data_IF_696790408492
#
_entry.id   IF_696790408492
#
_cell.length_a   1.000
_cell.length_b   1.000
_cell.length_c   1.000
_cell.angle_alpha   90.00
_cell.angle_beta   90.00
_cell.angle_gamma   90.00
#
_symmetry.space_group_name_H-M   'P 1'
#
loop_
_entity.id
_entity.type
_entity.pdbx_description
1 polymer ?
#
# COMPACT_ATOMS: atom_id res chain seq x y z
N UNK A 1 20.11 55.54 -21.93
CA UNK A 1 19.05 55.10 -22.22
C UNK A 1 18.62 53.71 -22.68
N UNK A 2 17.81 52.46 -21.99
CA UNK A 2 17.53 51.10 -22.37
C UNK A 2 18.68 50.53 -20.78
N UNK A 3 17.56 50.69 -19.60
CA UNK A 3 17.60 49.73 -18.71
C UNK A 3 17.10 48.42 -19.06
N UNK A 4 17.32 47.53 -19.14
CA UNK A 4 16.84 46.28 -19.54
C UNK A 4 16.10 45.72 -18.38
N UNK A 5 14.85 46.06 -17.99
CA UNK A 5 13.95 45.36 -17.22
C UNK A 5 13.85 44.15 -17.02
N UNK A 6 15.18 43.34 -16.27
CA UNK A 6 14.41 41.53 -15.70
C UNK A 6 13.28 41.63 -15.68
N UNK A 7 12.03 41.19 -16.20
CA UNK A 7 10.71 40.87 -15.08
C UNK A 7 10.77 39.42 -14.29
N UNK A 8 10.65 39.61 -12.90
CA UNK A 8 10.77 38.61 -12.27
C UNK A 8 9.54 38.42 -12.70
N UNK A 9 9.09 36.90 -13.06
CA UNK A 9 8.80 35.75 -13.31
C UNK A 9 7.79 35.97 -11.33
N UNK A 10 6.87 36.97 -11.27
CA UNK A 10 5.90 36.62 -9.99
C UNK A 10 5.55 35.27 -10.13
N UNK A 11 6.12 33.98 -9.39
CA UNK A 11 5.91 32.63 -8.91
C UNK A 11 4.55 32.69 -8.51
N UNK A 12 3.35 32.36 -9.04
CA UNK A 12 1.89 32.08 -8.20
C UNK A 12 2.24 31.87 -7.07
N UNK A 13 1.40 31.75 -5.96
CA UNK A 13 1.76 31.66 -4.80
C UNK A 13 0.74 30.22 -5.29
N UNK A 14 1.37 29.27 -3.95
CA UNK A 14 0.76 28.11 -3.65
C UNK A 14 -1.28 27.53 -2.99
N UNK A 15 -1.34 29.16 -2.39
CA UNK A 15 -2.99 29.40 -2.38
C UNK A 15 -3.71 29.86 -3.82
N UNK A 16 -2.94 30.88 -4.16
CA UNK A 16 -3.20 31.44 -5.83
C UNK A 16 -3.92 30.43 -6.79
N UNK A 17 -2.42 29.10 -6.73
CA UNK A 17 -2.48 27.82 -7.88
C UNK A 17 -3.89 27.07 -7.15
N UNK A 18 -3.79 26.76 -6.01
CA UNK A 18 -4.90 26.04 -5.21
C UNK A 18 -6.55 26.77 -5.44
N UNK A 19 -6.46 28.14 -5.45
CA UNK A 19 -7.52 28.75 -5.79
C UNK A 19 -8.19 28.52 -7.28
N UNK A 20 -6.70 28.96 -8.02
CA UNK A 20 -7.37 28.42 -9.60
C UNK A 20 -7.78 27.22 -9.98
N UNK A 21 -7.23 26.14 -9.29
CA UNK A 21 -7.83 25.12 -9.27
C UNK A 21 -8.87 24.52 -8.92
N UNK A 22 -9.38 24.74 -7.77
CA UNK A 22 -10.53 24.92 -7.30
C UNK A 22 -11.60 25.93 -7.78
N UNK A 23 -11.54 26.46 -8.93
CA UNK A 23 -12.55 26.95 -9.84
C UNK A 23 -12.72 26.21 -10.97
N UNK A 24 -11.86 25.54 -11.16
CA UNK A 24 -11.70 24.48 -12.80
C UNK A 24 -12.24 23.03 -12.07
N UNK A 25 -12.14 22.97 -10.88
CA UNK A 25 -12.55 21.50 -10.13
C UNK A 25 -14.00 20.76 -11.18
N UNK A 26 -15.33 21.67 -11.65
CA UNK A 26 -16.59 21.06 -11.70
C UNK A 26 -16.08 20.95 -13.67
N UNK A 27 -15.13 21.27 -13.94
CA UNK A 27 -15.20 21.25 -15.24
C UNK A 27 -13.87 20.01 -15.44
N UNK A 28 -12.79 19.87 -14.65
CA UNK A 28 -11.98 18.63 -14.63
C UNK A 28 -12.11 17.44 -14.32
N UNK A 29 -13.40 17.50 -13.32
CA UNK A 29 -13.72 16.31 -12.73
C UNK A 29 -14.75 15.87 -13.11
N UNK A 30 -15.43 14.38 -13.66
CA UNK A 30 -16.61 13.94 -13.40
C UNK A 30 -16.98 13.66 -12.26
N UNK A 31 -16.43 13.55 -11.28
CA UNK A 31 -16.38 13.12 -9.73
C UNK A 31 -15.38 13.81 -8.49
N UNK A 32 -15.43 14.41 -7.47
CA UNK A 32 -14.80 14.05 -6.61
C UNK A 32 -15.50 14.29 -5.10
N UNK A 33 -14.19 13.31 -4.35
CA UNK A 33 -15.22 13.64 -2.68
C UNK A 33 -13.89 13.69 -2.24
N UNK A 34 -13.90 14.80 -1.45
CA UNK A 34 -12.89 14.70 -0.15
C UNK A 34 -13.13 14.64 1.55
N UNK A 35 -12.24 13.92 2.42
CA UNK A 35 -12.44 13.13 3.30
C UNK A 35 -11.82 13.66 4.63
N UNK A 36 -11.94 14.73 5.62
CA UNK A 36 -11.33 15.18 6.26
C UNK A 36 -10.47 13.82 7.47
N UNK A 37 -9.43 13.27 7.61
CA UNK A 37 -9.23 12.42 8.52
C UNK A 37 -8.75 13.60 9.84
N UNK A 38 -9.00 13.25 10.81
CA UNK A 38 -8.72 13.46 12.40
C UNK A 38 -7.24 13.58 12.35
N UNK A 39 -6.68 12.31 12.20
CA UNK A 39 -5.09 12.47 12.42
C UNK A 39 -4.48 12.16 10.57
N UNK A 40 -3.29 12.38 10.49
CA UNK A 40 -2.90 11.94 9.12
C UNK A 40 -2.88 10.65 9.05
N UNK A 41 -2.25 9.67 7.42
CA UNK A 41 -2.91 8.68 7.09
C UNK A 41 -1.17 8.19 6.59
N UNK A 42 -0.75 7.41 6.98
CA UNK A 42 0.59 6.78 6.31
C UNK A 42 0.05 5.55 5.19
N UNK A 43 -0.92 5.43 5.28
CA UNK A 43 -1.68 4.23 4.32
C UNK A 43 -2.76 4.20 3.62
N UNK A 44 -3.29 4.18 2.31
CA UNK A 44 -4.60 4.56 2.27
C UNK A 44 -4.80 3.21 0.79
N UNK A 45 -5.62 2.13 1.34
CA UNK A 45 -5.79 1.06 0.10
C UNK A 45 -7.41 1.30 -0.18
N UNK A 46 -7.61 1.51 -1.18
CA UNK A 46 -8.99 0.90 -1.86
C UNK A 46 -9.18 -0.76 -1.72
N UNK A 47 -10.37 -1.05 -1.73
CA UNK A 47 -11.22 -2.35 -0.90
C UNK A 47 -11.93 -2.95 -2.20
N UNK A 48 -12.66 -4.27 -1.84
CA UNK A 48 -13.75 -4.23 -2.68
C UNK A 48 -14.61 -3.57 -2.84
N UNK A 49 -15.30 -3.86 -4.26
CA UNK A 49 -16.08 -3.19 -4.61
C UNK A 49 -17.68 -4.23 -3.83
N UNK A 50 -18.32 -3.51 -3.11
CA UNK A 50 -19.21 -4.11 -2.35
C UNK A 50 -20.78 -4.09 -3.07
N UNK A 51 -20.77 -2.80 -3.78
CA UNK A 51 -22.02 -3.05 -4.68
C UNK A 51 -21.77 -2.45 -6.42
N UNK A 52 -22.26 -3.16 -7.18
CA UNK A 52 -22.56 -2.29 -8.63
C UNK A 52 -23.84 -2.02 -8.95
N UNK A 53 -23.82 -0.56 -8.86
CA UNK A 53 -25.15 -0.18 -9.29
C UNK A 53 -25.37 0.80 -10.36
N UNK A 54 -26.80 1.33 -10.82
CA UNK A 54 -26.48 1.97 -11.99
C UNK A 54 -25.90 3.08 -12.10
N UNK A 55 -26.02 3.82 -11.05
CA UNK A 55 -25.51 4.86 -10.43
C UNK A 55 -24.62 5.69 -10.08
N UNK A 56 -24.14 5.06 -9.03
CA UNK A 56 -23.16 4.77 -8.02
C UNK A 56 -22.48 3.30 -7.65
N UNK A 57 -21.65 3.29 -7.08
CA UNK A 57 -20.72 1.86 -7.06
C UNK A 57 -20.22 2.25 -5.46
N UNK A 58 -20.40 1.13 -4.99
CA UNK A 58 -20.18 0.97 -3.32
C UNK A 58 -18.55 0.27 -3.23
N UNK A 59 -18.08 0.92 -2.74
CA UNK A 59 -16.22 0.42 -2.43
C UNK A 59 -16.23 0.57 -1.45
N UNK A 60 -15.10 -0.55 -0.83
CA UNK A 60 -14.05 -0.78 0.42
C UNK A 60 -13.55 0.77 0.32
N UNK A 61 -12.78 1.03 1.36
CA UNK A 61 -11.49 2.20 1.56
C UNK A 61 -11.27 1.89 2.84
N UNK A 62 -9.58 1.44 2.68
CA UNK A 62 -9.04 1.34 4.44
C UNK A 62 -8.07 2.51 4.25
N UNK A 63 -7.70 2.81 5.65
CA UNK A 63 -6.70 4.16 5.69
C UNK A 63 -6.46 4.14 7.43
N UNK A 64 -5.51 4.26 7.67
CA UNK A 64 -4.51 4.31 8.43
C UNK A 64 -4.50 6.04 9.46
N UNK A 65 -4.53 5.60 10.77
CA UNK A 65 -5.07 7.08 11.51
C UNK A 65 -3.50 7.38 12.67
N UNK A 66 -2.48 7.90 12.14
CA UNK A 66 -1.17 7.77 13.20
C UNK A 66 -1.66 9.16 14.38
N UNK A 67 -1.49 8.74 15.29
CA UNK A 67 -1.52 9.63 16.33
C UNK A 67 -0.62 9.90 17.07
N UNK A 68 -0.63 11.20 18.11
CA UNK A 68 0.30 11.64 18.85
C UNK A 68 0.26 10.98 20.02
N UNK A 69 -0.36 9.88 20.22
CA UNK A 69 -0.54 9.05 21.63
C UNK A 69 -1.74 9.55 22.77
N UNK A 70 -2.21 10.56 22.55
CA UNK A 70 -3.68 11.16 22.89
C UNK A 70 -4.79 10.35 22.90
N UNK A 71 -4.84 9.79 21.87
CA UNK A 71 -5.70 8.28 21.38
C UNK A 71 -5.10 7.34 20.97
N UNK A 72 -5.47 5.98 21.27
CA UNK A 72 -4.47 5.05 19.97
C UNK A 72 -4.82 5.14 18.52
N UNK A 73 -3.75 4.34 17.73
CA UNK A 73 -3.58 4.36 16.95
C UNK A 73 -4.76 3.94 15.94
N UNK A 74 -5.28 4.11 14.54
CA UNK A 74 -6.68 3.66 14.22
C UNK A 74 -6.02 2.58 12.53
N UNK A 75 -7.07 1.90 12.52
CA UNK A 75 -7.71 1.06 10.77
C UNK A 75 -8.71 1.33 10.68
N UNK A 76 -9.02 2.80 9.99
CA UNK A 76 -10.66 3.36 9.91
C UNK A 76 -10.81 1.88 8.61
N UNK A 77 -12.35 1.50 8.77
CA UNK A 77 -12.92 0.43 7.31
C UNK A 77 -13.33 1.71 6.92
N UNK A 78 -13.79 2.19 5.33
CA UNK A 78 -14.83 2.82 5.10
C UNK A 78 -15.72 3.21 3.97
N UNK A 79 -16.64 3.32 3.90
CA UNK A 79 -16.97 2.93 2.31
C UNK A 79 -17.34 4.10 1.74
N UNK A 80 -17.11 4.31 0.46
CA UNK A 80 -16.76 5.52 -0.53
C UNK A 80 -18.34 5.05 -1.48
N UNK A 81 -18.71 5.94 -1.71
CA UNK A 81 -19.98 5.35 -2.87
C UNK A 81 -19.16 6.46 -4.12
N UNK A 82 -18.68 5.92 -5.24
CA UNK A 82 -17.96 6.33 -6.48
C UNK A 82 -18.68 6.20 -7.01
N UNK A 83 -19.27 7.83 -8.08
CA UNK A 83 -20.52 7.99 -8.85
C UNK A 83 -19.94 8.18 -9.99
N UNK A 84 -21.12 7.14 -11.23
CA UNK A 84 -20.63 6.66 -12.54
C UNK A 84 -19.94 8.08 -13.23
N UNK A 85 -19.48 7.98 -14.51
CA UNK A 85 -19.04 8.94 -15.08
C UNK A 85 -20.78 9.64 -15.48
N UNK A 86 -21.36 10.52 -15.90
CA UNK A 86 -22.08 11.31 -16.41
C UNK A 86 -23.38 10.99 -15.69
N UNK A 87 -23.25 11.41 -14.44
CA UNK A 87 -24.21 11.11 -13.39
C UNK A 87 -23.92 12.02 -11.98
N UNK A 88 -22.70 12.12 -11.67
CA UNK A 88 -22.58 12.85 -10.73
C UNK A 88 -22.77 14.72 -10.89
N UNK A 89 -23.57 15.47 -10.43
CA UNK A 89 -24.00 16.65 -10.32
C UNK A 89 -23.04 17.43 -10.22
N UNK A 90 -23.03 18.51 -11.16
CA UNK A 90 -22.08 19.35 -11.28
C UNK A 90 -22.36 20.26 -9.95
N UNK A 91 -23.93 20.09 -9.66
CA UNK A 91 -23.50 21.27 -8.44
C UNK A 91 -23.04 20.54 -6.94
N UNK A 92 -22.85 19.64 -6.87
CA UNK A 92 -22.30 18.67 -5.67
C UNK A 92 -20.71 19.11 -5.60
N UNK A 93 -20.00 19.71 -6.95
CA UNK A 93 -18.20 19.47 -7.16
C UNK A 93 -18.41 21.17 -7.22
N UNK A 94 -19.49 21.87 -7.32
CA UNK A 94 -19.14 23.46 -7.45
C UNK A 94 -19.13 23.99 -6.25
N UNK A 95 -19.65 23.16 -4.96
CA UNK A 95 -19.79 23.80 -3.90
C UNK A 95 -18.65 22.55 -3.14
N UNK A 96 -17.87 21.89 -3.20
CA UNK A 96 -17.46 20.85 -2.40
C UNK A 96 -16.62 21.86 -1.23
N UNK A 97 -16.76 21.64 -0.15
CA UNK A 97 -15.94 22.26 0.94
C UNK A 97 -14.84 21.57 1.29
N UNK A 98 -13.33 21.87 1.25
CA UNK A 98 -12.55 21.07 1.52
C UNK A 98 -12.57 20.47 3.19
N UNK A 99 -12.72 21.39 4.13
CA UNK A 99 -13.50 21.34 5.28
C UNK A 99 -14.12 20.45 6.06
N UNK A 100 -15.07 19.73 4.95
CA UNK A 100 -16.37 19.26 5.15
C UNK A 100 -15.67 17.95 4.93
N UNK A 101 -16.68 17.01 5.43
CA UNK A 101 -16.49 15.55 5.33
C UNK A 101 -17.29 15.04 3.81
N UNK A 102 -16.78 14.46 3.20
CA UNK A 102 -17.47 14.12 1.85
C UNK A 102 -18.85 13.15 2.66
N UNK A 103 -20.00 13.13 1.81
CA UNK A 103 -20.94 12.43 2.09
C UNK A 103 -20.87 11.31 1.44
N UNK A 104 -19.75 10.85 0.46
CA UNK A 104 -19.90 9.71 -0.28
C UNK A 104 -18.93 8.84 0.31
N UNK A 105 -17.73 8.97 1.56
CA UNK A 105 -17.37 8.61 2.25
C UNK A 105 -17.82 8.47 3.41
N UNK A 106 -18.22 6.98 4.17
CA UNK A 106 -18.81 6.77 5.40
C UNK A 106 -18.14 5.89 5.68
N UNK A 107 -17.58 6.23 7.24
CA UNK A 107 -16.66 5.48 8.18
C UNK A 107 -17.65 4.43 8.52
N UNK A 108 -17.38 2.37 8.21
CA UNK A 108 -17.98 1.69 8.40
C UNK A 108 -17.65 1.32 9.80
N UNK A 109 -16.52 1.05 10.10
CA UNK A 109 -15.59 0.54 11.00
C UNK A 109 -14.37 0.98 11.59
N UNK A 110 -14.29 1.52 12.73
CA UNK A 110 -12.67 1.30 13.49
C UNK A 110 -12.66 -0.11 14.76
N UNK A 111 -10.95 -0.09 13.57
CA UNK A 111 -10.10 -1.27 14.84
C UNK A 111 -8.80 -0.15 15.40
N UNK A 112 -8.80 -0.31 16.75
CA UNK A 112 -7.89 0.02 17.08
C UNK A 112 -6.42 -0.65 17.43
N UNK A 113 -5.94 -0.29 16.48
CA UNK A 113 -4.66 -0.72 16.03
C UNK A 113 -3.08 -0.42 16.76
N UNK A 114 -2.42 -1.82 17.45
CA UNK A 114 -1.19 -2.25 18.05
C UNK A 114 -0.06 -1.43 17.08
N UNK A 115 -0.05 -0.05 17.61
CA UNK A 115 1.47 0.73 16.50
C UNK A 115 0.48 1.32 15.47
N UNK A 116 1.90 1.95 14.90
CA UNK A 116 1.41 2.94 13.83
C UNK A 116 1.24 2.21 12.67
N UNK A 117 0.13 2.67 11.29
CA UNK A 117 0.08 1.56 10.30
C UNK A 117 -0.02 1.88 8.72
N UNK A 118 1.93 1.70 8.68
CA UNK A 118 2.60 1.82 7.67
C UNK A 118 2.17 1.48 6.49
N UNK A 119 1.37 -0.15 6.15
CA UNK A 119 1.09 -0.21 5.16
C UNK A 119 -0.32 -1.09 5.27
N UNK A 120 -1.11 -0.89 4.39
CA UNK A 120 -1.93 -1.96 4.17
C UNK A 120 -2.08 -2.84 2.86
N UNK A 121 -2.29 -4.12 2.94
CA UNK A 121 -2.59 -4.67 2.05
C UNK A 121 -4.15 -5.82 2.11
N UNK A 122 -4.83 -5.93 1.08
CA UNK A 122 -5.66 -7.20 1.06
C UNK A 122 -5.46 -7.88 0.22
N UNK A 123 -6.24 -8.85 0.81
CA UNK A 123 -5.78 -10.95 0.56
C UNK A 123 -6.80 -10.52 -1.17
N UNK A 124 -6.34 -11.09 -2.28
CA UNK A 124 -7.05 -10.68 -3.08
C UNK A 124 -8.54 -11.57 -3.39
N UNK A 125 -7.91 -13.11 -2.87
CA UNK A 125 -9.35 -14.36 -2.88
C UNK A 125 -9.76 -14.16 -1.68
N UNK A 126 -9.95 -13.31 -0.71
CA UNK A 126 -10.64 -13.37 0.52
C UNK A 126 -10.62 -11.43 0.56
N UNK A 127 -11.45 -11.13 0.82
CA UNK A 127 -11.95 -9.10 0.85
C UNK A 127 -12.12 -8.80 1.92
N UNK A 128 -12.29 -9.91 2.95
CA UNK A 128 -12.67 -9.58 4.51
C UNK A 128 -11.11 -9.45 4.78
N UNK A 129 -9.99 -10.31 4.44
CA UNK A 129 -8.38 -10.23 4.82
C UNK A 129 -7.57 -8.94 4.89
N UNK A 130 -7.19 -8.19 5.87
CA UNK A 130 -6.11 -7.45 5.64
C UNK A 130 -4.89 -7.25 6.21
N UNK A 131 -3.78 -7.63 5.34
CA UNK A 131 -2.42 -7.32 6.33
C UNK A 131 -2.34 -5.77 6.89
N UNK A 132 -1.54 -5.35 7.65
CA UNK A 132 -0.93 -4.17 8.04
C UNK A 132 0.74 -4.55 8.60
N UNK A 133 1.45 -3.58 8.17
CA UNK A 133 2.60 -3.20 8.91
C UNK A 133 2.11 -2.05 9.79
N UNK A 134 3.62 -2.16 10.58
CA UNK A 134 3.98 -1.29 11.49
C UNK A 134 5.41 -0.90 12.42
N UNK A 135 5.08 -0.24 13.13
CA UNK A 135 6.85 0.02 13.58
C UNK A 135 7.31 -0.97 14.38
N UNK A 136 6.92 -2.54 14.16
CA UNK A 136 6.97 -4.14 14.67
C UNK A 136 7.93 -5.05 14.07
N UNK A 137 8.53 -6.09 14.57
CA UNK A 137 9.29 -6.85 13.50
C UNK A 137 7.78 -8.32 13.35
N UNK A 138 6.88 -7.49 13.51
CA UNK A 138 5.57 -8.52 13.43
C UNK A 138 4.52 -7.58 12.54
N UNK A 139 3.95 -8.86 11.59
CA UNK A 139 2.90 -8.77 10.70
C UNK A 139 1.44 -9.13 11.03
N UNK A 140 0.70 -7.93 10.69
CA UNK A 140 -0.78 -8.72 11.82
C UNK A 140 -1.78 -8.51 10.56
N UNK A 141 -2.51 -9.99 10.76
CA UNK A 141 -3.54 -10.23 10.16
C UNK A 141 -4.96 -10.12 10.49
N UNK A 142 -5.66 -9.10 9.62
CA UNK A 142 -7.21 -9.40 10.16
C UNK A 142 -8.16 -9.37 9.16
N UNK A 143 -9.37 -10.49 9.72
CA UNK A 143 -10.62 -10.51 9.05
C UNK A 143 -11.69 -8.96 9.46
N UNK A 144 -11.72 -7.99 8.52
CA UNK A 144 -11.95 -6.84 8.83
C UNK A 144 -13.66 -6.89 9.46
N UNK A 145 -14.10 -7.92 8.81
CA UNK A 145 -16.06 -8.54 9.03
C UNK A 145 -15.83 -8.47 10.67
N UNK A 146 -15.26 -9.49 11.01
CA UNK A 146 -15.41 -9.97 12.82
C UNK A 146 -14.63 -8.94 13.71
N UNK A 147 -14.29 -8.17 13.31
CA UNK A 147 -13.88 -7.20 14.46
C UNK A 147 -14.71 -6.01 14.49
N UNK A 148 -14.88 -5.97 16.11
CA UNK A 148 -15.81 -5.39 16.59
C UNK A 148 -15.39 -3.66 15.97
N UNK A 149 -16.79 -2.92 16.12
CA UNK A 149 -16.51 -1.84 16.14
C UNK A 149 -16.24 -0.52 16.87
N UNK A 150 -15.25 0.27 16.88
CA UNK A 150 -14.58 0.57 18.67
C UNK A 150 -14.44 1.90 18.18
N UNK A 151 -14.38 3.07 18.91
CA UNK A 151 -13.79 4.72 19.21
C UNK A 151 -12.73 4.76 20.11
N UNK A 152 -11.65 5.36 19.08
CA UNK A 152 -10.21 5.68 19.47
C UNK A 152 -10.53 6.32 20.96
N UNK A 153 -10.32 6.19 21.70
CA UNK A 153 -10.04 7.18 23.13
C UNK A 153 -9.02 6.96 24.11
N UNK A 154 -8.93 7.73 24.55
CA UNK A 154 -7.48 7.37 25.71
C UNK A 154 -7.69 6.35 26.58
N UNK A 155 -6.89 5.08 26.84
CA UNK A 155 -6.98 3.94 27.44
C UNK A 155 -7.48 2.68 26.78
N UNK A 156 -8.62 3.13 25.59
CA UNK A 156 -9.10 2.28 24.78
C UNK A 156 -7.83 0.94 24.69
N UNK A 157 -7.96 -0.04 25.24
CA UNK A 157 -7.49 -1.04 24.58
C UNK A 157 -6.95 -1.62 23.28
N UNK A 158 -6.41 -2.37 22.94
CA UNK A 158 -6.14 -2.70 21.37
C UNK A 158 -6.79 -3.52 21.14
N UNK A 159 -7.03 -3.50 19.65
CA UNK A 159 -7.54 -4.54 18.89
C UNK A 159 -6.80 -5.85 18.89
N UNK A 160 -7.42 -7.30 19.05
CA UNK A 160 -6.77 -8.20 18.78
C UNK A 160 -6.70 -8.73 17.15
N UNK A 161 -6.05 -8.79 16.79
CA UNK A 161 -5.40 -9.26 15.21
C UNK A 161 -5.49 -10.59 15.25
N UNK A 162 -6.49 -10.76 14.28
CA UNK A 162 -6.52 -12.62 13.75
C UNK A 162 -5.74 -13.70 13.77
N UNK A 163 -4.24 -13.03 12.93
CA UNK A 163 -3.37 -13.62 13.52
C UNK A 163 -2.06 -12.84 13.09
N UNK A 164 -1.28 -13.37 13.92
CA UNK A 164 0.44 -12.86 13.76
C UNK A 164 1.25 -13.50 13.08
N UNK A 165 2.12 -13.05 12.09
CA UNK A 165 3.20 -13.27 11.31
C UNK A 165 4.29 -12.84 12.07
N UNK A 166 4.94 -14.24 12.52
CA UNK A 166 6.63 -13.66 13.10
C UNK A 166 7.38 -14.54 12.09
N UNK A 167 8.72 -13.29 12.15
CA UNK A 167 9.86 -14.12 11.66
C UNK A 167 11.03 -12.69 11.39
N UNK A 168 11.04 -11.61 11.15
CA UNK A 168 11.80 -10.90 11.67
C UNK A 168 12.48 -10.37 12.29
N UNK A 169 13.94 -9.61 12.19
CA UNK A 169 14.41 -9.40 13.45
C UNK A 169 14.49 -8.48 13.76
N UNK A 170 14.11 -7.27 13.23
CA UNK A 170 14.05 -6.03 13.33
C UNK A 170 12.93 -4.92 12.96
N UNK A 171 12.59 -4.23 12.52
CA UNK A 171 11.62 -3.21 12.54
C UNK A 171 11.03 -3.70 11.30
N UNK A 172 10.03 -4.40 10.70
CA UNK A 172 9.28 -4.41 9.38
C UNK A 172 8.49 -3.29 8.83
N UNK A 173 8.60 -1.98 8.47
CA UNK A 173 8.27 -1.18 8.80
C UNK A 173 6.82 -0.68 7.16
N UNK A 174 7.70 -0.81 6.09
CA UNK A 174 6.82 -0.67 5.18
C UNK A 174 6.44 -1.58 3.74
N UNK A 175 7.56 -2.45 3.48
CA UNK A 175 7.74 -3.56 2.33
C UNK A 175 6.97 -4.56 2.84
N UNK A 176 5.16 -4.69 2.22
CA UNK A 176 4.72 -5.58 2.81
C UNK A 176 3.45 -6.19 1.29
N UNK A 177 3.22 -7.34 0.81
CA UNK A 177 2.81 -7.51 -0.43
C UNK A 177 1.94 -8.83 0.25
N UNK A 178 0.84 -8.92 -0.55
CA UNK A 178 -0.26 -10.03 -0.84
C UNK A 178 -0.22 -10.81 -1.90
N UNK A 179 0.10 -12.30 -2.31
CA UNK A 179 0.31 -12.67 -3.39
C UNK A 179 -1.50 -12.82 -4.71
N UNK A 180 -1.14 -12.61 -5.36
CA UNK A 180 -2.71 -12.39 -5.98
C UNK A 180 -3.25 -14.03 -6.10
N UNK A 181 -2.33 -15.14 -6.39
CA UNK A 181 -2.90 -16.06 -6.86
C UNK A 181 -3.26 -17.14 -5.72
N UNK A 182 -2.34 -16.88 -4.56
CA UNK A 182 -2.26 -17.73 -3.19
C UNK A 182 -2.33 -17.28 -1.96
N UNK A 183 -2.71 -17.49 -0.48
CA UNK A 183 -2.83 -17.40 0.39
C UNK A 183 -1.38 -16.92 1.04
N UNK A 184 -0.20 -16.12 0.54
CA UNK A 184 0.57 -15.60 0.57
C UNK A 184 1.06 -14.51 1.14
N UNK A 185 1.89 -14.10 1.84
CA UNK A 185 2.42 -12.63 2.46
C UNK A 185 3.44 -12.73 2.50
N UNK A 186 4.09 -11.87 1.84
CA UNK A 186 5.39 -11.38 1.83
C UNK A 186 5.47 -9.76 2.53
N UNK A 187 6.79 -9.63 3.29
CA UNK A 187 7.28 -8.36 3.94
C UNK A 187 8.82 -8.47 3.89
N UNK A 188 9.78 -7.26 4.03
CA UNK A 188 10.58 -6.97 4.25
C UNK A 188 10.87 -5.96 5.01
N UNK A 189 11.78 -6.02 5.80
CA UNK A 189 12.32 -4.96 6.98
C UNK A 189 13.80 -5.01 6.97
N UNK A 190 14.67 -4.40 8.20
CA UNK A 190 15.04 -3.56 8.60
C UNK A 190 16.44 -4.41 8.89
N UNK A 191 15.72 -5.79 9.23
CA UNK A 191 16.86 -7.53 9.46
C UNK A 191 17.45 -7.90 7.69
N UNK A 192 17.32 -6.75 7.05
CA UNK A 192 17.60 -6.99 5.92
C UNK A 192 17.19 -7.97 4.89
N UNK A 193 16.09 -8.65 5.29
CA UNK A 193 15.58 -10.05 5.30
C UNK A 193 14.20 -9.68 3.63
N UNK A 194 14.03 -10.98 3.17
CA UNK A 194 12.36 -11.01 2.84
C UNK A 194 11.72 -12.25 3.47
N UNK A 195 10.77 -11.69 4.02
CA UNK A 195 10.16 -12.93 5.18
C UNK A 195 8.72 -13.42 4.52
N UNK A 196 8.10 -15.00 4.10
CA UNK A 196 7.09 -15.28 3.19
C UNK A 196 6.58 -16.09 4.29
N UNK A 197 5.16 -15.90 4.44
CA UNK A 197 4.51 -16.52 5.25
C UNK A 197 3.43 -16.92 4.41
N UNK A 198 2.69 -18.53 4.55
CA UNK A 198 1.81 -18.95 4.46
C UNK A 198 0.44 -18.91 5.36
N UNK A 199 -0.85 -18.47 4.61
CA UNK A 199 -2.08 -17.97 5.79
C UNK A 199 -2.81 -19.29 5.49
N UNK A 200 -2.78 -20.06 4.55
CA UNK A 200 -3.89 -21.01 3.68
C UNK A 200 -4.46 -21.73 4.85
N UNK A 201 -3.86 -22.02 6.48
CA UNK A 201 -4.54 -22.79 7.29
C UNK A 201 -5.31 -22.08 8.51
N UNK A 202 -5.25 -20.41 8.11
CA UNK A 202 -6.25 -19.46 8.75
C UNK A 202 -7.31 -19.63 7.90
N UNK A 203 -6.98 -19.25 6.45
CA UNK A 203 -7.80 -19.08 5.79
C UNK A 203 -8.96 -20.15 5.85
N UNK A 204 -8.46 -21.28 5.83
CA UNK A 204 -9.39 -23.05 5.61
C UNK A 204 -10.21 -22.67 6.76
N UNK A 205 -9.65 -22.56 8.31
CA UNK A 205 -10.28 -22.52 9.42
C UNK A 205 -11.53 -21.50 8.82
N UNK A 206 -11.39 -20.29 9.22
CA UNK A 206 -12.35 -19.18 8.48
C UNK A 206 -13.34 -19.81 7.90
N UNK A 207 -13.06 -20.55 6.40
CA UNK A 207 -14.07 -21.07 5.96
C UNK A 207 -15.17 -21.95 6.22
N UNK A 208 -14.17 -23.26 7.23
CA UNK A 208 -14.67 -24.41 7.93
C UNK A 208 -16.11 -23.85 9.10
N UNK A 209 -15.86 -22.69 9.97
CA UNK A 209 -16.66 -22.53 11.13
C UNK A 209 -16.90 -21.08 10.56
N UNK A 210 -18.28 -20.61 9.91
CA UNK A 210 -18.66 -19.13 9.81
C UNK A 210 -19.67 -18.79 10.75
N UNK A 211 -19.72 -19.66 11.82
CA UNK A 211 -20.82 -19.76 12.51
C UNK A 211 -20.03 -19.55 14.28
N UNK A 212 -19.05 -20.12 14.77
CA UNK A 212 -17.91 -19.77 15.82
C UNK A 212 -17.60 -18.25 16.64
N UNK A 213 -17.75 -17.65 15.57
CA UNK A 213 -17.50 -15.76 15.70
C UNK A 213 -18.99 -15.51 16.83
N UNK A 214 -19.67 -16.13 17.10
CA UNK A 214 -21.06 -15.81 18.24
C UNK A 214 -20.38 -16.79 19.66
N UNK A 215 -19.97 -16.06 20.33
CA UNK A 215 -19.63 -16.64 21.91
C UNK A 215 -19.41 -18.16 22.15
N UNK A 216 -18.20 -18.12 22.38
CA UNK A 216 -17.73 -19.19 23.85
C UNK A 216 -17.66 -18.17 25.17
N UNK A 217 -19.29 -17.79 25.84
CA UNK A 217 -18.68 -17.11 26.98
C UNK A 217 -19.89 -18.48 27.77
N UNK A 218 -18.85 -19.52 27.94
CA UNK A 218 -19.49 -20.43 28.71
C UNK A 218 -19.22 -19.96 30.19
N UNK A 219 -20.12 -19.06 30.82
CA UNK A 219 -20.08 -18.88 32.07
C UNK A 219 -19.88 -20.26 32.79
N UNK A 220 -18.18 -20.73 33.29
CA UNK A 220 -17.98 -21.65 34.32
C UNK A 220 -16.68 -21.12 34.70
N UNK A 221 -16.29 -20.95 35.95
CA UNK A 221 -15.30 -20.08 36.48
C UNK A 221 -14.20 -20.59 36.53
N UNK A 222 -12.84 -19.73 36.35
CA UNK A 222 -11.72 -20.30 36.90
C UNK A 222 -10.49 -20.07 35.92
N UNK A 223 -9.82 -18.61 36.38
CA UNK A 223 -8.43 -18.03 35.80
C UNK A 223 -9.02 -17.73 33.83
N UNK A 224 -9.17 -16.32 33.65
CA UNK A 224 -9.54 -15.58 32.83
C UNK A 224 -7.98 -15.28 32.55
N UNK A 225 -6.96 -16.39 31.61
CA UNK A 225 -5.72 -16.18 30.48
C UNK A 225 -6.50 -15.34 29.21
N UNK A 226 -5.56 -14.15 29.02
CA UNK A 226 -6.36 -13.50 27.91
C UNK A 226 -5.79 -14.70 26.75
N UNK A 227 -6.93 -14.78 25.94
CA UNK A 227 -6.70 -15.68 24.37
C UNK A 227 -5.53 -15.03 23.69
N UNK A 228 -4.37 -14.84 23.58
CA UNK A 228 -3.40 -14.67 22.90
C UNK A 228 -3.66 -15.14 21.48
N UNK A 229 -3.31 -13.86 20.99
CA UNK A 229 -3.77 -14.12 19.16
C UNK A 229 -2.75 -15.51 18.50
N UNK A 230 -2.94 -16.16 17.86
CA UNK A 230 -2.71 -17.02 16.93
C UNK A 230 -1.40 -16.59 16.50
N UNK A 231 -0.27 -17.17 16.33
CA UNK A 231 0.62 -16.54 15.67
C UNK A 231 1.70 -17.73 15.01
N UNK A 232 2.10 -17.47 13.75
CA UNK A 232 2.65 -18.37 13.02
C UNK A 232 4.11 -17.80 12.74
N UNK A 233 4.84 -18.32 12.12
CA UNK A 233 6.56 -18.11 11.75
C UNK A 233 6.56 -18.45 9.91
N UNK A 234 7.38 -17.74 9.64
CA UNK A 234 7.87 -18.27 8.69
C UNK A 234 8.24 -19.52 7.86
N UNK A 235 7.39 -19.08 6.54
CA UNK A 235 7.81 -20.03 5.66
C UNK A 235 9.12 -20.35 5.03
N UNK A 236 9.38 -18.92 4.57
CA UNK A 236 11.04 -19.05 3.92
C UNK A 236 11.71 -17.42 4.64
N UNK A 237 12.77 -17.79 4.90
CA UNK A 237 13.29 -16.09 5.27
C UNK A 237 14.25 -16.23 4.32
N UNK A 238 14.14 -15.21 3.40
CA UNK A 238 15.28 -14.74 1.95
C UNK A 238 16.69 -13.77 2.69
N UNK A 239 17.88 -14.29 1.94
CA UNK A 239 18.21 -13.43 2.87
C UNK A 239 19.56 -12.84 1.31
N UNK A 240 19.89 -12.26 1.00
CA UNK A 240 20.49 -11.15 -0.13
C UNK A 240 20.53 -9.74 0.17
N UNK A 241 19.82 -8.71 0.43
CA UNK A 241 20.03 -7.51 0.78
C UNK A 241 21.11 -7.29 1.73
N UNK A 242 21.89 -6.38 1.45
CA UNK A 242 23.05 -5.54 2.41
C UNK A 242 22.48 -4.59 3.32
N UNK A 243 21.15 -4.05 3.28
CA UNK A 243 20.99 -2.95 3.74
C UNK A 243 18.94 -2.80 3.77
N UNK A 244 18.00 -2.00 4.56
CA UNK A 244 16.84 -2.69 4.40
C UNK A 244 16.33 -2.81 3.40
N UNK A 245 15.12 -3.56 3.27
CA UNK A 245 14.51 -3.75 2.56
C UNK A 245 13.08 -3.14 2.28
N UNK A 246 12.92 -1.93 1.70
CA UNK A 246 12.15 -1.09 1.56
C UNK A 246 10.93 -1.42 0.89
N UNK A 247 10.80 -2.32 -0.41
CA UNK A 247 9.32 -2.91 -1.22
C UNK A 247 9.39 -4.12 -1.66
N UNK A 248 8.45 -5.39 -1.75
CA UNK A 248 8.41 -5.94 -1.68
C UNK A 248 7.41 -6.75 -3.29
N UNK A 249 7.66 -7.08 -4.16
CA UNK A 249 6.40 -7.56 -5.00
C UNK A 249 6.37 -8.81 -5.60
N UNK A 250 5.09 -9.64 -5.14
CA UNK A 250 4.69 -10.77 -5.67
C UNK A 250 4.57 -10.88 -7.43
N UNK A 251 5.06 -12.04 -7.84
CA UNK A 251 4.39 -11.89 -9.73
C UNK A 251 3.85 -12.28 -9.91
N UNK A 252 2.64 -11.29 -10.37
CA UNK A 252 1.69 -11.63 -11.07
C UNK A 252 0.42 -12.58 -11.22
N UNK A 253 1.49 -13.98 -11.80
CA UNK A 253 0.99 -15.02 -12.19
C UNK A 253 1.96 -16.38 -11.40
N UNK A 254 2.31 -16.11 -10.40
CA UNK A 254 3.22 -16.92 -9.71
C UNK A 254 3.30 -16.50 -8.19
N UNK A 255 2.84 -17.45 -7.43
CA UNK A 255 3.44 -17.69 -5.97
C UNK A 255 4.39 -17.86 -5.90
N UNK A 256 5.40 -18.27 -5.94
CA UNK A 256 6.65 -19.00 -6.41
C UNK A 256 8.24 -17.64 -6.67
N UNK A 257 7.19 -16.85 -7.26
CA UNK A 257 8.64 -16.11 -7.93
C UNK A 257 8.16 -14.07 -7.39
N UNK A 258 8.90 -13.95 -6.83
CA UNK A 258 8.70 -12.30 -6.31
C UNK A 258 9.78 -11.39 -6.33
N UNK A 259 9.64 -9.81 -5.96
CA UNK A 259 10.75 -9.05 -5.92
C UNK A 259 11.30 -7.84 -4.55
N UNK A 260 12.04 -7.82 -4.70
CA UNK A 260 12.10 -6.66 -3.73
C UNK A 260 13.63 -6.09 -4.03
N UNK A 261 13.61 -4.79 -3.26
CA UNK A 261 14.41 -3.33 -3.60
C UNK A 261 14.12 -3.15 -2.19
N UNK A 262 16.01 -2.42 -1.69
CA UNK A 262 15.76 -1.56 -0.40
C UNK A 262 17.37 -0.20 -0.93
N UNK A 263 17.57 -0.19 0.38
CA UNK A 263 18.61 0.42 0.67
C UNK A 263 19.99 0.70 -0.29
N UNK A 264 20.20 -0.76 -0.24
CA UNK A 264 21.04 -1.46 -0.84
C UNK A 264 21.36 -1.17 -2.60
N UNK A 265 20.67 -0.43 -3.16
CA UNK A 265 20.39 0.03 -4.19
C UNK A 265 20.24 -1.04 -5.08
N UNK A 266 19.95 -2.31 -4.66
CA UNK A 266 19.57 -3.44 -5.34
C UNK A 266 18.36 -3.79 -5.79
N UNK A 267 18.14 -4.24 -6.78
CA UNK A 267 16.65 -5.02 -7.15
C UNK A 267 17.06 -6.42 -7.14
N UNK A 268 16.35 -6.81 -6.90
CA UNK A 268 16.85 -8.65 -6.26
C UNK A 268 15.06 -9.47 -6.85
N UNK A 269 15.37 -10.57 -7.58
CA UNK A 269 14.53 -11.58 -8.18
C UNK A 269 14.63 -12.68 -7.46
N UNK A 270 13.49 -13.25 -6.79
CA UNK A 270 13.48 -14.44 -6.04
C UNK A 270 12.62 -15.90 -6.50
N UNK A 271 12.75 -16.63 -5.96
CA UNK A 271 12.18 -18.24 -6.61
C UNK A 271 12.43 -19.02 -5.37
N UNK A 272 11.04 -19.35 -4.63
CA UNK A 272 10.46 -20.30 -3.74
C UNK A 272 11.04 -20.99 -3.54
N UNK A 273 11.14 -21.73 -5.25
CA UNK A 273 11.34 -23.35 -5.29
C UNK A 273 13.27 -23.40 -5.42
N UNK A 274 13.71 -22.10 -5.83
CA UNK A 274 15.32 -22.18 -5.68
C UNK A 274 15.84 -22.15 -4.31
N UNK A 275 15.15 -22.38 -3.48
CA UNK A 275 15.82 -21.59 -1.44
C UNK A 275 15.81 -20.42 -1.81
N UNK A 276 16.41 -20.09 -0.62
CA UNK A 276 16.24 -18.54 0.22
C UNK A 276 17.32 -17.65 -0.20
N UNK A 277 18.04 -18.23 -1.21
CA UNK A 277 19.40 -16.98 -2.28
C UNK A 277 18.81 -16.25 -3.28
N UNK A 278 19.14 -15.55 -3.63
CA UNK A 278 18.67 -14.60 -4.90
C UNK A 278 18.44 -15.24 -6.06
N UNK A 279 17.70 -15.29 -6.16
CA UNK A 279 17.29 -16.16 -8.30
C UNK A 279 18.64 -15.53 -9.13
N UNK A 280 18.30 -13.42 -8.73
CA UNK A 280 19.31 -12.72 -9.58
C UNK A 280 18.97 -11.67 -8.53
N UNK A 281 20.24 -11.01 -8.59
CA UNK A 281 20.28 -9.87 -7.84
C UNK A 281 21.01 -8.81 -8.84
N UNK A 282 20.19 -8.03 -9.18
CA UNK A 282 20.85 -6.65 -10.12
C UNK A 282 21.23 -5.27 -8.78
N UNK A 283 22.88 -5.41 -8.78
CA UNK A 283 23.60 -4.86 -8.29
C UNK A 283 23.44 -3.37 -9.02
N UNK A 284 23.54 -2.25 -8.14
CA UNK A 284 23.57 -1.04 -8.52
C UNK A 284 22.25 -0.88 -9.82
N UNK A 285 20.99 -0.94 -9.24
CA UNK A 285 19.81 -0.98 -10.14
C UNK A 285 19.32 0.34 -10.21
N UNK A 286 20.15 1.39 -9.41
CA UNK A 286 19.73 2.94 -9.16
C UNK A 286 21.16 2.90 -8.47
N UNK A 287 21.21 4.60 -8.45
CA UNK A 287 22.48 5.13 -8.28
C UNK A 287 22.66 5.90 -6.70
N UNK A 288 20.89 5.53 -6.01
CA UNK A 288 20.97 5.44 -4.70
C UNK A 288 20.17 4.75 -4.13
N UNK A 289 19.40 4.71 -2.75
CA UNK A 289 18.29 4.18 -2.24
C UNK A 289 17.35 3.69 -3.19
N UNK A 290 16.31 2.35 -3.34
CA UNK A 290 15.14 2.16 -3.62
C UNK A 290 14.15 2.19 -3.09
N UNK A 291 12.93 2.67 -3.34
CA UNK A 291 12.17 2.95 -1.78
C UNK A 291 10.63 2.29 -2.21
N UNK A 292 10.73 1.78 -3.80
CA UNK A 292 9.53 0.81 -4.67
C UNK A 292 9.70 0.07 -5.45
N UNK A 293 8.97 -0.75 -5.53
CA UNK A 293 8.54 -1.78 -6.70
C UNK A 293 7.45 -2.05 -7.43
N UNK A 294 6.98 -2.11 -8.68
CA UNK A 294 6.00 -2.86 -8.49
C UNK A 294 6.25 -3.55 -10.11
N UNK A 295 5.31 -4.98 -10.34
CA UNK A 295 5.36 -5.69 -11.11
C UNK A 295 4.48 -5.57 -11.97
N UNK A 296 4.48 -5.49 -13.67
CA UNK A 296 3.68 -5.07 -14.62
C UNK A 296 2.07 -6.37 -14.48
N UNK A 297 1.24 -6.42 -14.03
CA UNK A 297 0.01 -7.60 -14.23
C UNK A 297 -0.16 -7.74 -15.46
N UNK A 298 0.07 -7.12 -16.54
CA UNK A 298 -0.27 -7.28 -17.90
C UNK A 298 0.73 -8.09 -19.05
N UNK A 299 1.91 -7.55 -18.50
CA UNK A 299 3.29 -8.19 -18.62
C UNK A 299 4.57 -8.54 -17.84
N UNK A 300 4.21 -10.06 -17.58
CA UNK A 300 5.16 -10.13 -16.87
C UNK A 300 6.64 -9.77 -16.60
N UNK A 301 7.08 -9.33 -17.71
CA UNK A 301 8.40 -9.37 -18.08
C UNK A 301 9.13 -7.87 -17.58
N UNK A 302 8.04 -7.47 -17.12
CA UNK A 302 8.22 -5.66 -16.94
C UNK A 302 8.40 -5.53 -15.69
N UNK A 303 8.80 -4.66 -14.82
CA UNK A 303 9.46 -4.33 -13.31
C UNK A 303 9.47 -2.73 -13.83
N UNK A 304 9.23 -2.03 -12.71
CA UNK A 304 9.35 -0.67 -12.48
C UNK A 304 9.76 -0.67 -10.61
N UNK A 305 11.14 0.37 -11.02
CA UNK A 305 11.78 0.30 -9.81
C UNK A 305 11.28 2.14 -9.11
N UNK A 306 11.19 2.82 -8.24
CA UNK A 306 11.08 4.29 -7.59
C UNK A 306 12.73 4.58 -6.91
N UNK A 307 13.24 5.32 -7.35
CA UNK A 307 14.41 5.47 -5.98
C UNK A 307 14.80 7.19 -5.84
N UNK A 308 15.96 7.41 -4.25
CA UNK A 308 16.33 8.86 -3.85
C UNK A 308 17.22 8.99 -5.01
N UNK A 309 17.67 8.36 -6.04
CA UNK A 309 17.95 9.36 -6.86
C UNK A 309 17.03 9.89 -8.44
N UNK A 310 16.21 10.06 -7.76
CA UNK A 310 14.85 10.59 -8.52
C UNK A 310 14.48 10.19 -9.77
N UNK A 311 15.13 9.14 -10.08
CA UNK A 311 14.53 8.31 -11.36
C UNK A 311 13.55 7.03 -10.73
N UNK A 312 12.71 7.18 -12.03
CA UNK A 312 12.30 5.67 -11.92
C UNK A 312 12.55 4.80 -13.57
N UNK A 313 13.29 3.44 -12.55
CA UNK A 313 13.66 3.01 -14.37
C UNK A 313 12.53 1.71 -14.12
N UNK A 314 12.84 0.96 -15.68
CA UNK A 314 11.72 -0.07 -16.11
C UNK A 314 13.16 -1.48 -16.63
N UNK A 315 12.87 -2.37 -16.03
CA UNK A 315 13.47 -3.78 -15.84
C UNK A 315 13.21 -4.63 -16.89
N UNK A 316 13.33 -5.00 -17.71
CA UNK A 316 13.01 -6.80 -18.58
C UNK A 316 13.70 -7.52 -17.96
N UNK A 317 12.89 -8.69 -16.95
CA UNK A 317 13.71 -9.60 -16.11
C UNK A 317 14.45 -10.56 -17.29
N UNK A 318 13.75 -10.52 -18.56
CA UNK A 318 14.41 -11.50 -19.23
C UNK A 318 16.31 -10.98 -19.86
N UNK A 319 16.45 -10.28 -19.42
CA UNK A 319 17.67 -9.11 -19.89
C UNK A 319 18.10 -9.17 -18.99
N UNK A 320 18.24 -9.47 -17.28
CA UNK A 320 18.83 -9.39 -16.08
C UNK A 320 19.59 -10.70 -16.14
N UNK A 321 21.14 -10.42 -15.48
CA UNK A 321 21.76 -11.26 -15.30
C UNK A 321 22.07 -11.20 -14.18
N UNK A 322 22.83 -12.61 -13.52
CA UNK A 322 23.65 -13.18 -12.03
C UNK A 322 24.74 -12.29 -11.63
N UNK A 323 24.93 -11.48 -12.35
CA UNK A 323 26.45 -10.31 -12.22
C UNK A 323 26.53 -9.02 -12.38
N UNK A 324 25.04 -8.51 -11.82
CA UNK A 324 25.22 -7.24 -10.77
C UNK A 324 24.89 -6.14 -12.39
N UNK A 325 24.90 -6.53 -13.51
CA UNK A 325 24.59 -5.98 -14.63
C UNK A 325 23.48 -6.18 -15.40
N UNK A 326 22.31 -5.47 -14.51
CA UNK A 326 21.17 -5.18 -15.25
C UNK A 326 21.07 -3.77 -15.86
N UNK A 327 20.92 -3.83 -17.02
CA UNK A 327 20.50 -2.17 -17.58
C UNK A 327 19.59 -1.60 -17.55
N UNK A 328 18.80 -0.97 -17.07
CA UNK A 328 17.21 -0.99 -17.16
C UNK A 328 17.04 -0.84 -19.10
N UNK A 329 15.92 -0.97 -19.47
CA UNK A 329 15.11 -0.48 -20.61
C UNK A 329 15.27 0.96 -20.88
N UNK A 330 14.82 1.52 -19.79
CA UNK A 330 14.71 2.87 -19.37
C UNK A 330 14.76 3.65 -18.58
N UNK A 331 14.93 4.86 -18.36
CA UNK A 331 15.09 5.99 -17.55
C UNK A 331 13.98 6.74 -17.37
N UNK A 332 13.32 7.29 -16.55
CA UNK A 332 12.07 8.33 -16.53
C UNK A 332 12.48 9.32 -16.27
N UNK A 333 13.18 10.00 -16.06
CA UNK A 333 13.31 11.22 -15.47
C UNK A 333 12.19 12.04 -15.57
N UNK A 334 11.93 13.14 -14.65
CA UNK A 334 10.67 13.92 -14.54
C UNK A 334 10.66 14.11 -12.90
N UNK A 335 10.87 13.49 -12.07
CA UNK A 335 10.98 13.96 -10.53
C UNK A 335 12.11 14.99 -10.07
N UNK A 336 11.65 15.83 -9.32
CA UNK A 336 12.94 16.25 -8.70
C UNK A 336 13.56 16.26 -7.23
N UNK A 337 12.73 15.15 -6.94
CA UNK A 337 13.00 14.51 -5.55
C UNK A 337 12.69 12.85 -5.45
N UNK A 338 13.16 12.55 -4.27
CA UNK A 338 13.03 11.35 -4.50
C UNK A 338 11.56 10.50 -4.58
N UNK A 339 11.81 9.29 -5.58
CA UNK A 339 10.29 8.66 -5.73
C UNK A 339 10.12 7.53 -4.83
N UNK A 340 9.12 8.12 -4.03
CA UNK A 340 8.24 6.91 -2.97
C UNK A 340 7.18 6.00 -3.51
N UNK A 341 6.74 6.19 -4.46
CA UNK A 341 5.90 5.03 -5.27
C UNK A 341 5.64 4.90 -6.60
N UNK A 342 5.73 4.15 -6.83
CA UNK A 342 5.15 3.47 -8.42
C UNK A 342 4.46 2.33 -8.59
N UNK A 343 3.35 2.75 -9.53
CA UNK A 343 2.67 1.39 -10.12
C UNK A 343 1.93 1.91 -11.17
N UNK A 344 2.06 0.38 -11.58
CA UNK A 344 1.50 0.08 -12.80
C UNK A 344 0.09 0.17 -12.92
N UNK A 345 -0.99 0.45 -13.96
CA UNK A 345 -2.10 0.71 -14.17
C UNK A 345 -2.77 -0.67 -14.32
N UNK A 346 -4.34 -1.17 -13.58
CA UNK A 346 -4.57 -2.36 -13.75
C UNK A 346 -5.37 -2.97 -14.72
N UNK A 347 -5.69 -1.54 -15.72
CA UNK A 347 -6.07 -1.73 -16.61
C UNK A 347 -5.73 -1.14 -18.26
N UNK A 348 -4.35 -0.88 -18.11
CA UNK A 348 -4.04 -0.57 -19.45
C UNK A 348 -2.19 -1.02 -19.13
N UNK A 349 -1.29 -2.12 -19.51
CA UNK A 349 -0.66 -2.46 -19.79
C UNK A 349 0.61 -1.58 -19.82
N UNK A 350 0.67 -0.93 -21.00
CA UNK A 350 1.37 0.42 -21.09
C UNK A 350 1.63 1.64 -20.22
N UNK A 351 0.24 1.77 -19.20
CA UNK A 351 0.71 2.88 -18.15
C UNK A 351 0.96 2.80 -16.45
N UNK A 352 1.76 3.91 -16.26
CA UNK A 352 2.51 3.75 -14.77
C UNK A 352 1.77 4.70 -13.92
N UNK A 353 1.91 5.27 -13.00
CA UNK A 353 1.77 6.49 -11.96
C UNK A 353 3.06 6.04 -11.18
N UNK A 354 4.00 7.50 -11.25
CA UNK A 354 5.34 7.70 -10.39
C UNK A 354 4.34 8.80 -9.06
N UNK A 355 4.78 8.63 -7.91
CA UNK A 355 4.90 10.00 -7.03
C UNK A 355 6.08 10.61 -6.09
N UNK A 356 6.71 11.34 -5.93
CA UNK A 356 8.30 11.85 -5.54
C UNK A 356 7.53 12.43 -3.88
N UNK A 357 8.82 13.22 -3.20
CA UNK A 357 8.56 13.81 -1.92
C UNK A 357 8.58 15.59 -3.07
N UNK A 358 8.77 15.58 -4.07
CA UNK A 358 8.32 17.69 -4.72
C UNK A 358 6.99 17.18 -4.61
N UNK A 359 6.24 16.10 -4.18
CA UNK A 359 4.72 16.76 -4.25
C UNK A 359 3.79 16.28 -5.67
N UNK A 360 4.50 15.62 -6.49
CA UNK A 360 4.03 15.68 -8.09
C UNK A 360 4.21 13.94 -8.08
N UNK A 361 3.14 14.08 -9.04
CA UNK A 361 1.78 12.77 -9.23
C UNK A 361 2.58 12.93 -10.92
N UNK A 362 3.17 11.79 -11.28
CA UNK A 362 3.33 11.52 -12.69
C UNK A 362 2.68 10.44 -13.69
N UNK A 363 2.21 10.65 -14.72
CA UNK A 363 1.39 9.43 -15.42
C UNK A 363 2.07 9.22 -16.49
N UNK A 364 2.96 8.17 -16.64
CA UNK A 364 3.53 7.69 -18.39
C UNK A 364 3.30 6.88 -18.82
N UNK A 365 3.10 6.30 -20.23
CA UNK A 365 3.10 6.18 -21.51
C UNK A 365 4.48 5.00 -21.68
N UNK A 366 4.95 3.95 -21.51
CA UNK A 366 6.75 3.64 -22.04
C UNK A 366 6.42 3.12 -23.57
N UNK A 367 5.08 3.10 -24.17
CA UNK A 367 4.84 2.53 -25.79
C UNK A 367 5.20 4.14 -26.10
N UNK A 368 5.02 5.46 -25.59
CA UNK A 368 5.32 6.14 -26.16
C UNK A 368 6.95 7.22 -25.85
N UNK A 369 7.63 6.54 -25.40
CA UNK A 369 8.94 6.89 -24.59
C UNK A 369 10.04 6.57 -25.88
#
# INVERSE_FOLDING_TARGET
>A
MKETSTAGETSISVDERYTQWKSLVPVLYDWLANHNLVWPSLSCRWGPQLEQATYKNRQRLYLSEQTDGSVPNTLVIANCEVVKPRVAAAEHIAQFNEEARSPFVKKFKTIIHPGEVNRIRELPQNSKIVATHTDSPDVLIWDVETQPNRHAVLGTPESRPDLILTGHKDNAEFALAMCPTEPLVLSGGKDKSVVLWSIQDHISTLAADPGSAKSTSKAGGGNDKPVESSSIGARGIYQGHDDTVEDVQFCPLSAQEFCSVGDDSCLILWDARSGTTPAIKVEKAHNADLHCVDWNPHDINLILTGSADNTVRMFDRRKLTSGGVGSPIHTFEGHTAAVLCVQWSPDKASIFGSSAEDGILNLWNHEKV
#
